data_IF_012323229867
#
_entry.id   IF_012323229867
#
_cell.length_a   1.000
_cell.length_b   1.000
_cell.length_c   1.000
_cell.angle_alpha   90.00
_cell.angle_beta   90.00
_cell.angle_gamma   90.00
#
_symmetry.space_group_name_H-M   'P 1'
#
loop_
_entity.id
_entity.type
_entity.pdbx_description
1 polymer ?
#
# COMPACT_ATOMS: atom_id res chain seq x y z
N UNK A 1 9.67 2.39 -8.69
CA UNK A 1 9.46 2.90 -7.02
C UNK A 1 9.44 1.63 -6.59
N UNK A 2 8.98 0.14 -7.05
CA UNK A 2 9.40 -0.86 -6.23
C UNK A 2 10.77 -1.02 -5.22
N UNK A 3 11.26 -0.45 -5.35
CA UNK A 3 12.42 -0.26 -4.40
C UNK A 3 12.46 0.21 -3.46
N UNK A 4 11.67 1.20 -2.86
CA UNK A 4 11.72 1.65 -1.79
C UNK A 4 10.53 1.03 -0.39
N UNK A 5 9.88 0.05 -1.12
CA UNK A 5 8.86 0.08 0.30
C UNK A 5 8.36 -1.43 -0.26
N UNK A 6 9.54 -2.02 -1.05
CA UNK A 6 9.02 -3.58 -1.79
C UNK A 6 7.94 -4.07 -2.50
N UNK A 7 7.71 -5.27 -2.56
CA UNK A 7 6.59 -5.46 -3.20
C UNK A 7 5.28 -5.78 -1.96
N UNK A 8 3.95 -5.40 -2.75
CA UNK A 8 2.81 -4.71 -2.09
C UNK A 8 2.47 -6.41 -1.31
N UNK A 9 1.79 -6.29 0.00
CA UNK A 9 1.45 -6.92 0.46
C UNK A 9 0.15 -7.71 -0.14
N UNK A 10 -0.74 -6.94 -0.25
CA UNK A 10 -1.43 -7.08 -1.63
C UNK A 10 -1.80 -5.83 -2.50
N UNK A 11 -2.06 -7.04 -4.10
CA UNK A 11 -2.28 -6.18 -5.31
C UNK A 11 -3.68 -6.21 -5.56
N UNK A 12 -4.21 -4.44 -6.13
CA UNK A 12 -5.63 -4.97 -6.66
C UNK A 12 -5.38 -4.11 -7.36
N UNK A 13 -5.58 -5.07 -9.19
CA UNK A 13 -5.49 -3.98 -10.16
C UNK A 13 -7.20 -3.66 -10.39
N UNK A 14 -7.20 -1.98 -11.04
CA UNK A 14 -8.68 -1.54 -10.96
C UNK A 14 -8.89 -2.05 -12.82
N UNK A 15 -10.37 -1.28 -13.05
CA UNK A 15 -10.15 -1.78 -14.04
C UNK A 15 -9.87 -0.57 -15.32
N UNK A 16 -9.46 0.52 -14.63
CA UNK A 16 -8.93 1.06 -15.16
C UNK A 16 -7.64 1.35 -15.31
N UNK A 17 -7.02 0.01 -15.71
CA UNK A 17 -5.32 -0.27 -15.89
C UNK A 17 -4.67 0.37 -14.13
N UNK A 18 -5.29 0.70 -13.22
CA UNK A 18 -4.92 1.43 -12.49
C UNK A 18 -4.58 0.54 -10.88
N UNK A 19 -3.19 0.84 -10.31
CA UNK A 19 -3.16 -0.38 -9.09
C UNK A 19 -3.12 0.26 -7.87
N UNK A 20 -3.96 -0.64 -6.68
CA UNK A 20 -4.11 -0.19 -5.53
C UNK A 20 -3.26 -1.56 -4.74
N UNK A 21 -2.59 -1.00 -3.75
CA UNK A 21 -1.62 -1.16 -3.14
C UNK A 21 -1.56 -1.35 -1.59
N UNK A 22 -1.91 -2.21 -0.94
CA UNK A 22 -2.23 -2.34 0.83
C UNK A 22 -0.55 -2.39 1.18
N UNK A 23 0.18 -1.92 2.16
CA UNK A 23 1.31 -2.26 2.69
C UNK A 23 0.62 -1.74 4.46
N UNK A 24 1.10 -2.41 5.20
CA UNK A 24 1.50 -2.53 6.28
C UNK A 24 3.31 -2.84 6.79
N UNK A 25 3.48 -1.89 8.33
CA UNK A 25 4.87 -1.94 8.49
C UNK A 25 3.93 -1.55 9.80
N UNK A 26 5.97 -2.39 10.48
CA UNK A 26 6.17 -2.26 12.02
C UNK A 26 6.56 -0.53 12.44
N UNK A 27 5.86 0.53 13.02
CA UNK A 27 6.40 1.53 13.67
C UNK A 27 7.41 1.17 14.83
N UNK A 28 7.82 2.29 15.12
CA UNK A 28 8.50 2.22 16.73
C UNK A 28 7.62 2.02 17.49
N UNK A 29 7.71 1.44 18.84
CA UNK A 29 6.84 0.74 20.07
C UNK A 29 5.85 -0.35 19.88
N UNK A 30 6.20 -1.10 18.58
CA UNK A 30 5.23 -2.26 17.30
C UNK A 30 3.70 -1.62 17.35
N UNK A 31 3.86 -0.76 16.73
CA UNK A 31 2.51 0.66 16.19
C UNK A 31 2.42 -0.49 14.78
N UNK A 32 1.56 -0.77 14.32
CA UNK A 32 1.19 -0.94 13.17
C UNK A 32 0.85 0.30 12.86
N UNK A 33 0.89 0.47 11.49
CA UNK A 33 0.77 1.62 10.08
C UNK A 33 0.63 1.02 9.04
N UNK A 34 -0.80 1.31 8.35
CA UNK A 34 -1.16 0.93 7.12
C UNK A 34 -1.14 2.31 6.16
N UNK A 35 -1.14 1.64 5.31
CA UNK A 35 -1.26 2.50 4.09
C UNK A 35 -1.82 1.96 2.66
N UNK A 36 -2.46 2.60 2.18
CA UNK A 36 -3.20 2.55 0.70
C UNK A 36 -2.47 3.61 -0.39
N UNK A 37 -2.12 2.79 -1.37
CA UNK A 37 -1.26 3.06 -2.40
C UNK A 37 -1.92 3.28 -3.81
N UNK A 38 -1.95 4.12 -3.99
CA UNK A 38 -3.36 4.28 -5.61
C UNK A 38 -1.51 4.35 -6.46
N UNK A 39 -1.70 3.76 -7.74
CA UNK A 39 -0.57 3.83 -8.58
C UNK A 39 -1.42 3.85 -9.93
N UNK A 40 -0.95 5.17 -10.66
CA UNK A 40 -1.23 4.73 -12.16
C UNK A 40 -0.99 3.71 -12.81
N UNK A 41 -1.58 3.83 -14.14
CA UNK A 41 -0.83 3.04 -15.67
C UNK A 41 0.69 3.14 -15.91
N UNK A 42 1.93 3.98 -15.06
CA UNK A 42 2.85 4.30 -15.45
C UNK A 42 2.93 3.75 -14.02
N UNK A 43 2.79 3.31 -13.23
CA UNK A 43 3.21 2.88 -12.00
C UNK A 43 4.09 3.76 -11.33
N UNK A 44 3.86 4.99 -11.09
CA UNK A 44 3.64 6.31 -10.23
C UNK A 44 2.85 6.21 -9.03
N UNK A 45 3.24 6.36 -8.14
CA UNK A 45 2.25 6.46 -6.46
C UNK A 45 1.37 8.18 -6.80
N UNK A 46 0.56 7.84 -6.92
CA UNK A 46 -0.41 9.01 -7.29
C UNK A 46 -1.26 9.55 -5.76
N UNK A 47 -1.27 8.85 -5.02
CA UNK A 47 -2.46 9.08 -3.75
C UNK A 47 -1.90 8.03 -2.30
N UNK A 48 -1.61 8.54 -1.16
CA UNK A 48 -1.68 7.67 -0.11
C UNK A 48 -2.28 7.81 0.69
N UNK A 49 -3.29 6.91 1.19
CA UNK A 49 -4.12 6.71 2.38
C UNK A 49 -3.88 6.40 3.39
N UNK A 50 -3.69 6.59 4.57
CA UNK A 50 -3.45 5.77 6.11
C UNK A 50 -4.84 5.09 5.77
N UNK A 51 -4.25 3.80 6.36
CA UNK A 51 -5.34 2.63 6.70
C UNK A 51 -4.64 2.23 7.93
N UNK A 52 -5.86 1.81 8.95
CA UNK A 52 -6.10 0.76 9.50
C UNK A 52 -4.97 -0.45 9.83
N UNK A 53 -3.97 -0.80 10.48
CA UNK A 53 -3.77 -2.01 10.02
C UNK A 53 -4.93 -3.67 10.52
N UNK A 54 -4.76 -4.39 10.01
CA UNK A 54 -5.60 -5.83 9.83
C UNK A 54 -5.13 -5.88 11.25
N UNK A 55 -6.24 -5.99 12.52
CA UNK A 55 -6.37 -6.69 13.35
C UNK A 55 -6.48 -7.96 12.99
N UNK A 56 -5.77 -9.13 12.37
CA UNK A 56 -6.29 -10.40 11.97
C UNK A 56 -6.24 -10.77 13.13
N UNK A 57 -7.43 -11.13 13.86
CA UNK A 57 -7.53 -11.95 14.53
C UNK A 57 -7.94 -13.31 14.76
#
# INVERSE_FOLDING_TARGET
MTRRFGYPQRLKKLPTGSEVWDYEFLAGHSQCVGYRVYFDQDRQSQRWEPQRCRSDQ
#
